data_IF_185048994594
#
_entry.id   IF_185048994594
#
_cell.length_a   1.000
_cell.length_b   1.000
_cell.length_c   1.000
_cell.angle_alpha   90.00
_cell.angle_beta   90.00
_cell.angle_gamma   90.00
#
_symmetry.space_group_name_H-M   'P 1'
#
loop_
_entity.id
_entity.type
_entity.pdbx_description
1 polymer ?
#
# COMPACT_ATOMS: atom_id res chain seq x y z
N UNK A 1 33.39 -25.46 5.68
CA UNK A 1 32.81 -26.54 5.54
C UNK A 1 32.62 -27.83 4.49
N UNK A 2 32.94 -28.71 4.53
CA UNK A 2 32.78 -29.61 3.66
C UNK A 2 31.64 -29.68 2.41
N UNK A 3 31.95 -29.81 1.65
CA UNK A 3 29.69 -29.59 0.67
C UNK A 3 29.93 -31.24 0.73
N UNK A 4 29.38 -31.68 1.15
CA UNK A 4 28.69 -33.03 1.38
C UNK A 4 28.06 -32.93 -0.23
N UNK A 5 29.03 -34.06 -0.90
CA UNK A 5 29.05 -34.71 -1.92
C UNK A 5 27.13 -34.65 -2.29
N UNK A 6 26.15 -34.66 -3.08
CA UNK A 6 24.87 -35.21 -3.14
C UNK A 6 24.92 -36.77 -2.89
N UNK A 7 24.23 -37.65 -2.67
CA UNK A 7 23.88 -38.44 -2.47
C UNK A 7 23.36 -39.66 -3.95
N UNK A 8 23.47 -40.03 -4.44
CA UNK A 8 23.23 -40.19 -5.95
C UNK A 8 22.30 -41.89 -5.69
N UNK A 9 20.75 -42.00 -6.09
CA UNK A 9 20.25 -43.05 -5.61
C UNK A 9 20.59 -43.80 -6.66
N UNK A 10 20.43 -45.32 -7.33
CA UNK A 10 20.52 -45.91 -8.39
C UNK A 10 19.01 -46.16 -8.86
N UNK A 11 19.06 -46.59 -9.91
CA UNK A 11 17.77 -45.97 -11.12
C UNK A 11 16.70 -47.44 -10.05
N UNK A 12 17.76 -48.41 -9.91
CA UNK A 12 16.44 -49.60 -9.13
C UNK A 12 16.06 -49.33 -7.78
N UNK A 13 16.90 -48.62 -7.09
CA UNK A 13 16.62 -47.95 -5.41
C UNK A 13 15.08 -47.20 -5.46
N UNK A 14 15.35 -46.36 -6.72
CA UNK A 14 13.97 -44.96 -6.86
C UNK A 14 13.07 -45.86 -7.63
N UNK A 15 13.39 -46.90 -8.16
CA UNK A 15 11.79 -47.63 -8.21
C UNK A 15 11.23 -48.48 -7.41
N UNK A 16 12.44 -48.88 -6.69
CA UNK A 16 11.42 -49.73 -5.27
C UNK A 16 11.04 -48.76 -4.65
N UNK A 17 11.54 -47.86 -4.22
CA UNK A 17 10.74 -46.39 -3.38
C UNK A 17 9.63 -45.85 -4.16
N UNK A 18 9.62 -45.46 -5.30
CA UNK A 18 8.41 -45.21 -6.16
C UNK A 18 7.41 -46.37 -5.51
N UNK A 19 7.63 -47.80 -6.07
CA UNK A 19 6.63 -48.73 -5.89
C UNK A 19 5.89 -48.64 -4.73
N UNK A 20 7.12 -48.38 -3.63
CA UNK A 20 5.76 -48.71 -1.72
C UNK A 20 5.33 -47.28 -1.48
N UNK A 21 5.46 -46.08 -2.17
CA UNK A 21 4.67 -44.97 -2.28
C UNK A 21 3.45 -45.16 -3.10
N UNK A 22 3.25 -46.01 -3.90
CA UNK A 22 2.22 -46.10 -5.33
C UNK A 22 1.38 -47.09 -4.30
N UNK A 23 1.68 -48.37 -3.96
CA UNK A 23 0.87 -49.11 -2.82
C UNK A 23 0.00 -48.51 -1.49
N UNK A 24 0.77 -47.46 -1.09
CA UNK A 24 -0.22 -46.96 -0.15
C UNK A 24 -0.41 -47.21 1.21
N UNK A 25 0.33 -48.26 1.66
CA UNK A 25 0.29 -48.77 2.78
C UNK A 25 0.85 -47.96 4.07
N UNK A 26 1.71 -47.22 3.36
CA UNK A 26 2.45 -46.27 4.52
C UNK A 26 2.53 -44.75 4.08
N UNK A 27 2.75 -43.99 5.34
CA UNK A 27 2.84 -42.87 4.91
C UNK A 27 4.11 -41.97 4.53
N UNK A 28 4.03 -41.11 3.70
CA UNK A 28 5.26 -40.16 2.78
C UNK A 28 6.22 -40.08 4.46
N UNK A 29 6.02 -39.51 5.66
CA UNK A 29 6.73 -39.77 6.36
C UNK A 29 7.71 -41.00 6.76
N UNK A 30 6.39 -41.90 7.42
CA UNK A 30 7.22 -43.52 7.34
C UNK A 30 8.04 -43.78 6.19
N UNK A 31 7.50 -44.02 4.87
CA UNK A 31 8.40 -44.21 3.84
C UNK A 31 9.93 -43.42 3.84
N UNK A 32 10.06 -41.74 4.18
CA UNK A 32 11.11 -41.25 4.07
C UNK A 32 12.84 -41.80 5.28
N UNK A 33 11.55 -42.24 6.39
CA UNK A 33 12.64 -43.10 7.78
C UNK A 33 12.73 -44.01 6.91
N UNK A 34 12.06 -44.72 6.20
CA UNK A 34 12.42 -46.53 5.93
C UNK A 34 13.79 -46.28 5.01
N UNK A 35 13.29 -45.20 4.34
CA UNK A 35 14.88 -45.31 3.20
C UNK A 35 15.61 -44.42 3.02
N UNK A 36 15.71 -43.68 4.00
CA UNK A 36 16.70 -42.52 4.51
C UNK A 36 16.65 -41.26 3.21
N UNK A 37 15.25 -41.16 2.73
CA UNK A 37 15.39 -39.98 1.65
C UNK A 37 14.65 -38.75 1.75
N UNK A 38 14.38 -37.79 1.26
CA UNK A 38 13.61 -36.76 2.02
C UNK A 38 12.09 -37.14 1.07
N UNK A 39 11.06 -36.44 1.88
CA UNK A 39 9.68 -36.86 1.27
C UNK A 39 8.95 -36.21 0.15
N UNK A 40 9.98 -34.74 -0.31
CA UNK A 40 9.63 -34.53 -1.78
C UNK A 40 10.68 -35.15 -2.88
N UNK A 41 11.60 -36.15 -2.53
CA UNK A 41 12.10 -37.16 -3.83
C UNK A 41 11.19 -38.13 -3.96
N UNK A 42 10.71 -38.79 -2.80
CA UNK A 42 9.68 -40.04 -2.97
C UNK A 42 8.42 -39.44 -3.83
N UNK A 43 8.04 -38.58 -3.32
CA UNK A 43 7.03 -37.77 -4.48
C UNK A 43 7.40 -37.60 -5.98
N UNK A 44 8.53 -37.11 -6.25
CA UNK A 44 9.26 -37.10 -7.52
C UNK A 44 8.92 -38.21 -8.31
N UNK A 45 9.32 -39.26 -7.33
CA UNK A 45 9.83 -40.76 -8.23
C UNK A 45 8.85 -41.21 -8.23
N UNK A 46 7.77 -41.47 -7.59
CA UNK A 46 6.45 -41.92 -7.43
C UNK A 46 5.31 -41.57 -8.62
N UNK A 47 5.47 -40.06 -8.89
CA UNK A 47 5.03 -39.49 -10.24
C UNK A 47 5.74 -39.40 -11.51
N UNK A 48 7.27 -39.62 -11.56
CA UNK A 48 7.79 -40.38 -12.77
C UNK A 48 7.40 -41.43 -13.37
N UNK A 49 7.70 -42.50 -11.80
CA UNK A 49 6.89 -43.83 -12.13
C UNK A 49 5.68 -43.67 -13.00
N UNK A 50 4.75 -42.98 -12.18
CA UNK A 50 3.24 -43.03 -12.51
C UNK A 50 3.28 -42.85 -14.14
N UNK A 51 3.71 -41.28 -14.57
CA UNK A 51 3.97 -40.83 -15.68
C UNK A 51 4.76 -41.85 -16.78
N UNK A 52 5.79 -42.51 -16.27
CA UNK A 52 6.64 -43.70 -17.23
C UNK A 52 6.38 -45.03 -17.31
N UNK A 53 4.88 -45.08 -16.48
CA UNK A 53 4.43 -46.61 -16.34
C UNK A 53 3.93 -46.95 -17.87
N UNK A 54 3.15 -46.11 -18.03
CA UNK A 54 2.35 -46.65 -19.72
C UNK A 54 3.53 -46.46 -20.63
N UNK A 55 5.06 -46.64 -20.76
CA UNK A 55 6.01 -46.38 -21.88
C UNK A 55 6.60 -47.92 -20.86
N UNK A 56 6.87 -48.46 -20.45
CA UNK A 56 7.37 -49.85 -19.91
C UNK A 56 6.33 -51.32 -20.18
N UNK A 57 5.31 -50.89 -20.49
CA UNK A 57 3.88 -51.89 -21.16
C UNK A 57 3.83 -51.49 -22.69
N UNK A 58 4.00 -49.80 -23.04
CA UNK A 58 3.53 -50.10 -24.56
C UNK A 58 4.73 -49.92 -25.35
N UNK A 59 4.63 -50.56 -26.52
CA UNK A 59 6.06 -50.93 -27.60
C UNK A 59 5.47 -49.81 -28.56
N UNK A 60 5.89 -48.56 -27.49
CA UNK A 60 5.99 -47.26 -28.52
C UNK A 60 7.12 -47.44 -29.13
N UNK A 61 7.79 -47.08 -30.49
CA UNK A 61 8.64 -47.33 -31.30
C UNK A 61 9.77 -46.06 -30.84
N UNK A 62 11.00 -46.55 -30.59
CA UNK A 62 11.38 -45.88 -30.30
C UNK A 62 11.50 -44.25 -31.56
N UNK A 63 11.44 -43.18 -30.78
CA UNK A 63 11.65 -41.94 -31.58
C UNK A 63 12.87 -41.49 -32.15
N UNK A 64 13.74 -42.11 -33.51
CA UNK A 64 14.65 -41.75 -33.65
C UNK A 64 15.65 -40.36 -33.31
N UNK A 65 16.42 -40.59 -32.76
CA UNK A 65 17.65 -39.56 -32.74
C UNK A 65 17.47 -38.77 -33.33
N UNK A 66 17.15 -37.55 -33.37
CA UNK A 66 17.10 -36.63 -34.36
C UNK A 66 18.91 -36.21 -34.41
N UNK A 67 18.96 -36.14 -35.87
CA UNK A 67 20.60 -35.69 -35.97
C UNK A 67 21.11 -34.44 -34.87
N UNK A 68 21.69 -34.62 -34.00
CA UNK A 68 22.04 -33.74 -33.18
C UNK A 68 23.00 -33.12 -33.87
N UNK A 69 22.79 -31.46 -34.74
CA UNK A 69 23.98 -30.87 -35.64
C UNK A 69 25.49 -30.46 -34.91
N UNK A 70 26.20 -31.46 -34.66
CA UNK A 70 27.47 -30.94 -34.02
C UNK A 70 28.08 -30.07 -34.92
N UNK A 71 27.74 -29.53 -35.86
CA UNK A 71 28.11 -28.14 -36.17
C UNK A 71 27.85 -26.62 -35.59
N UNK A 72 26.18 -26.69 -35.32
CA UNK A 72 25.47 -26.08 -34.72
C UNK A 72 26.05 -25.93 -33.02
N UNK A 73 26.45 -27.13 -32.59
CA UNK A 73 26.56 -27.41 -31.02
C UNK A 73 28.10 -26.86 -30.65
N UNK A 74 29.24 -27.01 -32.00
CA UNK A 74 30.68 -26.98 -32.21
C UNK A 74 30.41 -25.19 -32.01
N UNK A 75 29.48 -24.65 -32.84
CA UNK A 75 29.22 -23.05 -33.17
C UNK A 75 29.08 -22.34 -32.04
N UNK A 76 27.79 -22.85 -31.03
CA UNK A 76 27.43 -22.61 -30.07
C UNK A 76 29.07 -22.73 -28.79
N UNK A 77 29.76 -23.52 -28.80
CA UNK A 77 30.84 -24.01 -27.83
C UNK A 77 31.67 -22.67 -28.06
N UNK A 78 32.52 -22.77 -29.49
CA UNK A 78 32.86 -21.81 -29.68
C UNK A 78 31.99 -20.08 -29.41
N UNK A 79 30.76 -20.01 -29.71
CA UNK A 79 30.36 -18.73 -29.52
C UNK A 79 30.40 -18.50 -27.24
N UNK A 80 30.07 -19.86 -26.83
CA UNK A 80 29.80 -19.40 -25.89
C UNK A 80 31.63 -19.46 -24.64
N UNK A 81 32.18 -19.55 -25.32
CA UNK A 81 33.98 -19.52 -24.74
C UNK A 81 34.30 -18.00 -25.44
N UNK A 82 34.02 -17.71 -26.54
CA UNK A 82 34.18 -16.32 -26.72
C UNK A 82 33.39 -15.28 -25.59
N UNK A 83 32.14 -15.80 -25.71
CA UNK A 83 31.43 -15.00 -24.81
C UNK A 83 31.73 -15.14 -23.13
N UNK A 84 32.51 -16.07 -22.57
CA UNK A 84 32.99 -16.47 -21.42
C UNK A 84 34.28 -15.86 -21.54
N UNK A 85 35.31 -15.31 -22.37
CA UNK A 85 36.30 -14.80 -22.75
C UNK A 85 35.94 -13.21 -22.42
N UNK A 86 34.79 -12.72 -23.11
CA UNK A 86 34.21 -11.33 -22.93
C UNK A 86 33.73 -10.92 -21.77
N UNK A 87 34.44 -10.65 -20.86
CA UNK A 87 34.23 -9.58 -19.36
C UNK A 87 32.96 -9.69 -18.65
N UNK A 88 32.80 -10.94 -18.99
CA UNK A 88 31.41 -11.72 -18.31
C UNK A 88 30.93 -11.13 -16.66
N UNK A 89 31.78 -11.71 -16.20
CA UNK A 89 31.98 -11.62 -14.73
C UNK A 89 32.51 -10.21 -13.83
N UNK A 90 32.89 -9.37 -15.50
CA UNK A 90 32.71 -7.38 -14.70
C UNK A 90 31.67 -6.82 -14.76
N UNK A 91 31.49 -7.27 -16.11
CA UNK A 91 29.66 -6.44 -16.71
C UNK A 91 28.76 -6.80 -15.49
N UNK A 92 28.55 -8.21 -14.98
CA UNK A 92 27.21 -8.46 -13.86
C UNK A 92 27.51 -6.84 -12.78
N UNK A 93 28.47 -6.20 -12.69
CA UNK A 93 28.86 -5.41 -11.55
C UNK A 93 28.71 -4.08 -12.05
N UNK A 94 28.77 -3.52 -12.77
CA UNK A 94 28.81 -2.26 -13.44
C UNK A 94 27.41 -1.71 -14.15
N UNK A 95 26.99 -0.41 -13.42
CA UNK A 95 25.95 0.15 -14.23
C UNK A 95 25.79 0.60 -15.91
N UNK A 96 24.81 0.87 -16.29
CA UNK A 96 24.58 0.83 -17.52
C UNK A 96 25.51 1.68 -18.59
N UNK A 97 26.11 2.80 -17.96
CA UNK A 97 27.88 3.65 -18.55
C UNK A 97 28.65 2.74 -18.29
N UNK A 98 28.99 2.26 -17.46
CA UNK A 98 30.59 1.51 -17.39
C UNK A 98 30.38 0.45 -18.17
N UNK A 99 28.92 -0.61 -18.28
CA UNK A 99 28.84 -1.79 -19.18
C UNK A 99 28.89 -0.96 -20.58
N UNK A 100 28.40 0.02 -20.96
CA UNK A 100 29.01 0.42 -22.53
C UNK A 100 30.11 0.72 -22.75
N UNK A 101 30.96 1.25 -22.00
CA UNK A 101 32.09 1.64 -21.77
C UNK A 101 32.79 0.15 -21.80
N UNK A 102 32.65 -1.15 -21.53
CA UNK A 102 32.85 -2.23 -22.02
C UNK A 102 32.99 -2.58 -23.62
N UNK A 103 32.16 -2.28 -24.07
CA UNK A 103 31.64 -2.23 -25.61
C UNK A 103 33.58 -2.06 -26.75
N UNK A 104 33.66 -3.06 -27.18
CA UNK A 104 34.89 -3.24 -27.83
C UNK A 104 34.89 -3.60 -28.98
N UNK A 105 34.79 -2.67 -30.30
CA UNK A 105 34.77 -2.37 -31.86
C UNK A 105 35.51 -2.99 -32.20
N UNK A 106 36.84 -3.73 -31.64
CA UNK A 106 37.98 -4.18 -32.60
C UNK A 106 37.82 -6.22 -32.05
N UNK A 107 36.94 -6.76 -31.13
CA UNK A 107 37.25 -7.71 -30.53
C UNK A 107 35.85 -8.72 -31.59
N UNK A 108 36.61 -9.75 -32.07
CA UNK A 108 35.81 -10.86 -32.47
C UNK A 108 34.37 -11.15 -32.88
N UNK A 109 33.76 -10.21 -31.86
CA UNK A 109 32.68 -10.66 -31.48
C UNK A 109 31.52 -9.58 -31.96
N UNK A 110 30.56 -9.54 -32.61
CA UNK A 110 29.81 -8.08 -33.33
C UNK A 110 29.30 -7.90 -32.34
N UNK A 111 29.42 -5.94 -32.41
CA UNK A 111 28.78 -5.29 -31.31
C UNK A 111 26.82 -5.08 -30.43
N UNK A 112 26.45 -5.93 -32.06
CA UNK A 112 25.21 -6.99 -31.44
C UNK A 112 25.22 -7.80 -30.48
N UNK A 113 26.15 -8.32 -30.78
CA UNK A 113 26.30 -9.82 -29.60
C UNK A 113 27.33 -9.20 -28.07
N UNK A 114 28.13 -8.73 -28.14
CA UNK A 114 28.71 -7.86 -27.03
C UNK A 114 27.75 -7.05 -25.98
N UNK A 115 26.52 -6.24 -27.26
CA UNK A 115 25.77 -5.61 -26.25
C UNK A 115 24.33 -6.56 -25.70
N UNK A 116 24.44 -7.72 -26.15
CA UNK A 116 23.54 -8.76 -25.70
C UNK A 116 24.01 -9.79 -24.42
N UNK A 117 25.63 -9.40 -24.54
CA UNK A 117 26.22 -10.38 -23.45
C UNK A 117 26.15 -8.89 -22.18
N UNK A 118 26.61 -7.69 -22.64
CA UNK A 118 26.31 -6.76 -21.50
C UNK A 118 24.98 -6.23 -20.73
N UNK A 119 24.04 -7.09 -21.79
CA UNK A 119 22.62 -6.87 -20.96
C UNK A 119 22.22 -5.23 -21.00
N UNK A 120 22.63 -4.80 -22.24
CA UNK A 120 22.74 -3.78 -22.64
C UNK A 120 21.59 -3.74 -24.18
N UNK A 121 20.63 -2.35 -24.73
CA UNK A 121 20.33 -1.95 -25.56
C UNK A 121 21.03 -2.14 -26.30
N UNK A 122 20.81 -2.20 -28.14
CA UNK A 122 21.14 -1.53 -29.11
C UNK A 122 21.51 -0.46 -29.04
N UNK A 123 20.25 0.09 -28.93
CA UNK A 123 20.38 1.85 -29.53
C UNK A 123 21.57 2.47 -28.01
N UNK A 124 21.32 1.82 -26.75
CA UNK A 124 22.61 2.76 -25.90
C UNK A 124 23.71 2.90 -26.29
N UNK A 125 24.19 1.62 -27.42
CA UNK A 125 25.63 1.63 -27.68
C UNK A 125 25.70 2.63 -28.06
N UNK A 126 25.10 3.32 -29.43
CA UNK A 126 25.27 4.39 -30.00
C UNK A 126 24.72 5.62 -29.54
N UNK A 127 23.90 5.80 -28.89
CA UNK A 127 23.50 6.91 -28.20
C UNK A 127 24.56 7.73 -27.38
N UNK A 128 24.78 8.88 -28.22
CA UNK A 128 25.92 9.69 -27.73
C UNK A 128 24.91 10.71 -26.60
N UNK A 129 25.82 10.84 -25.49
CA UNK A 129 24.99 11.47 -24.76
C UNK A 129 25.16 13.00 -24.58
N UNK A 130 24.09 13.52 -25.29
CA UNK A 130 24.03 15.08 -25.45
C UNK A 130 24.38 16.19 -24.19
N UNK A 131 24.70 16.97 -24.20
CA UNK A 131 24.98 18.03 -23.40
C UNK A 131 23.83 18.67 -23.05
N UNK A 132 23.84 19.39 -21.62
CA UNK A 132 22.50 19.79 -21.37
C UNK A 132 22.76 21.33 -21.96
N UNK A 133 21.63 21.51 -22.71
CA UNK A 133 21.65 23.13 -24.08
C UNK A 133 21.98 24.33 -22.41
N UNK A 134 22.56 25.17 -23.25
CA UNK A 134 22.46 26.28 -22.40
C UNK A 134 21.34 27.23 -22.21
N UNK A 135 19.68 26.73 -22.59
CA UNK A 135 18.86 26.99 -21.97
C UNK A 135 18.13 26.07 -21.12
N UNK A 136 18.33 25.07 -21.24
CA UNK A 136 18.13 24.02 -20.17
C UNK A 136 18.93 24.24 -18.73
N UNK A 137 20.27 24.58 -18.82
CA UNK A 137 21.33 24.95 -18.09
C UNK A 137 20.99 26.16 -17.12
N UNK A 138 20.38 27.23 -18.08
CA UNK A 138 19.85 28.72 -17.31
C UNK A 138 18.17 28.14 -16.75
N UNK A 139 17.50 27.74 -17.51
CA UNK A 139 16.23 27.16 -16.41
C UNK A 139 16.46 25.87 -15.56
N UNK A 140 17.52 25.50 -15.41
CA UNK A 140 18.09 24.30 -14.38
C UNK A 140 18.19 25.20 -12.80
N UNK A 141 19.23 26.20 -13.39
CA UNK A 141 19.63 27.28 -12.14
C UNK A 141 18.50 27.50 -11.74
N UNK A 142 17.44 28.32 -12.83
CA UNK A 142 16.35 28.96 -11.86
C UNK A 142 15.08 28.07 -11.40
N UNK A 143 15.02 26.70 -12.00
CA UNK A 143 14.46 25.58 -10.98
C UNK A 143 15.25 25.42 -9.38
N UNK A 144 16.42 25.56 -9.65
CA UNK A 144 17.00 24.89 -7.76
C UNK A 144 16.44 26.63 -7.17
N UNK A 145 16.89 27.49 -7.61
CA UNK A 145 16.32 28.67 -6.70
C UNK A 145 15.15 29.07 -6.35
N UNK A 146 14.46 28.00 -7.47
CA UNK A 146 12.72 28.18 -6.88
C UNK A 146 12.08 26.73 -6.00
N UNK A 147 13.49 25.73 -5.75
CA UNK A 147 12.82 24.68 -5.25
C UNK A 147 13.64 25.27 -3.53
N UNK A 148 14.82 25.92 -3.79
CA UNK A 148 15.45 26.54 -2.16
C UNK A 148 13.89 27.15 -1.48
N UNK A 149 13.82 28.07 -2.49
CA UNK A 149 12.83 29.17 -2.02
C UNK A 149 11.33 28.71 -1.60
N UNK A 150 10.70 27.20 -2.26
CA UNK A 150 9.89 26.80 -2.07
C UNK A 150 10.02 25.11 -1.93
N UNK A 151 10.44 24.65 -1.23
CA UNK A 151 10.72 23.26 -0.67
C UNK A 151 9.46 22.50 -1.69
N UNK A 152 8.43 22.40 -1.42
CA UNK A 152 7.38 21.92 -1.84
C UNK A 152 6.52 21.86 -3.13
N UNK A 153 7.55 23.29 -3.88
CA UNK A 153 6.88 23.17 -5.73
C UNK A 153 7.55 21.91 -5.99
N UNK A 154 6.34 21.04 -6.49
CA UNK A 154 6.70 20.10 -7.69
C UNK A 154 6.40 21.29 -9.28
N UNK A 155 6.83 20.35 -10.08
CA UNK A 155 6.77 20.46 -11.32
C UNK A 155 6.00 21.34 -12.12
N UNK A 156 4.50 21.15 -11.67
CA UNK A 156 3.09 21.75 -11.93
C UNK A 156 3.19 23.30 -10.94
N UNK A 157 3.47 23.22 -10.14
CA UNK A 157 4.22 24.94 -8.71
C UNK A 157 5.23 25.35 -10.16
N UNK A 158 5.85 24.66 -9.94
CA UNK A 158 7.46 25.38 -10.56
C UNK A 158 7.09 26.34 -11.83
N UNK A 159 6.61 25.24 -12.65
CA UNK A 159 5.94 25.78 -13.81
C UNK A 159 5.22 27.15 -13.90
N UNK A 160 4.34 27.27 -12.87
CA UNK A 160 3.01 28.24 -12.71
C UNK A 160 3.98 29.58 -12.05
N UNK A 161 5.13 29.37 -11.29
CA UNK A 161 6.34 30.42 -10.95
C UNK A 161 7.07 31.36 -12.01
N UNK A 162 7.33 30.23 -13.36
CA UNK A 162 8.35 30.32 -14.05
C UNK A 162 7.50 31.06 -15.05
N UNK A 163 6.26 31.21 -14.92
CA UNK A 163 5.36 31.63 -16.29
C UNK A 163 4.91 32.95 -15.72
N UNK A 164 4.68 33.13 -14.10
CA UNK A 164 5.18 34.89 -14.01
C UNK A 164 6.10 35.69 -14.15
N UNK A 165 7.28 34.89 -14.24
CA UNK A 165 8.49 35.28 -14.72
C UNK A 165 8.93 35.42 -16.16
N UNK A 166 7.60 35.30 -17.09
CA UNK A 166 7.74 35.41 -18.33
C UNK A 166 8.42 34.01 -18.88
N UNK A 167 9.17 32.87 -18.26
CA UNK A 167 9.80 31.54 -18.98
C UNK A 167 8.92 30.35 -18.62
N UNK A 168 8.54 30.47 -20.08
CA UNK A 168 7.63 29.38 -20.77
C UNK A 168 8.33 27.76 -21.49
N UNK A 169 8.34 27.47 -19.98
CA UNK A 169 8.75 25.64 -20.03
C UNK A 169 7.34 24.81 -20.03
N UNK A 170 7.32 23.55 -20.27
CA UNK A 170 6.64 22.62 -20.72
C UNK A 170 6.63 22.22 -19.13
N UNK A 171 5.47 21.50 -18.30
CA UNK A 171 5.62 20.56 -17.31
C UNK A 171 6.71 19.41 -17.60
N UNK A 172 6.14 18.58 -18.71
CA UNK A 172 7.02 17.48 -18.67
C UNK A 172 8.59 17.70 -18.81
N UNK A 173 9.05 18.86 -19.62
CA UNK A 173 9.85 19.15 -19.23
C UNK A 173 10.51 19.41 -17.77
N UNK A 174 10.06 20.63 -17.33
CA UNK A 174 10.89 21.08 -16.02
C UNK A 174 10.70 19.58 -15.10
N UNK A 175 9.74 18.73 -15.14
CA UNK A 175 9.65 17.32 -14.17
C UNK A 175 11.31 16.24 -14.64
N UNK A 176 11.18 16.43 -15.98
CA UNK A 176 12.73 16.04 -16.84
C UNK A 176 13.63 16.51 -16.32
N UNK A 177 13.88 17.95 -15.95
CA UNK A 177 14.97 18.78 -15.38
C UNK A 177 15.33 18.23 -14.17
N UNK A 178 13.82 18.83 -13.29
CA UNK A 178 13.55 18.60 -12.25
C UNK A 178 15.13 16.68 -11.74
N UNK A 179 14.08 15.67 -11.87
CA UNK A 179 14.53 14.59 -12.17
C UNK A 179 16.55 14.46 -12.05
N UNK A 180 16.41 15.26 -13.25
CA UNK A 180 18.06 15.04 -13.05
C UNK A 180 18.34 16.00 -12.40
N UNK A 181 18.52 16.80 -11.98
CA UNK A 181 19.17 17.49 -11.00
C UNK A 181 19.01 17.25 -9.94
N UNK A 182 17.67 16.01 -9.66
CA UNK A 182 17.44 15.20 -8.33
C UNK A 182 16.56 15.72 -7.32
N UNK A 183 16.16 16.76 -7.76
CA UNK A 183 14.94 17.82 -6.91
C UNK A 183 13.97 17.24 -7.23
N UNK A 184 13.24 17.11 -5.80
CA UNK A 184 11.98 16.63 -6.08
C UNK A 184 11.43 17.59 -5.10
N UNK A 185 9.83 17.74 -5.33
CA UNK A 185 8.60 18.33 -4.04
C UNK A 185 9.07 17.66 -2.88
N UNK A 186 9.18 18.11 -1.78
CA UNK A 186 9.06 18.01 0.33
C UNK A 186 7.57 18.46 0.05
N UNK A 187 6.74 17.25 0.21
CA UNK A 187 5.52 17.13 0.72
C UNK A 187 5.62 15.84 1.63
N UNK A 188 4.89 15.92 2.68
CA UNK A 188 3.87 14.69 3.99
C UNK A 188 3.33 14.05 2.43
N UNK A 189 4.37 12.70 2.22
CA UNK A 189 3.69 11.34 1.66
C UNK A 189 2.40 11.42 2.42
N UNK A 190 1.34 11.02 1.92
CA UNK A 190 0.26 10.42 2.76
C UNK A 190 0.68 9.06 3.24
N UNK A 191 0.66 9.44 4.17
CA UNK A 191 0.96 8.08 5.08
C UNK A 191 -0.44 7.38 5.75
N UNK A 192 -1.18 6.55 4.51
CA UNK A 192 -2.27 6.01 4.78
C UNK A 192 -1.33 5.04 5.43
N UNK A 193 -1.72 4.41 7.18
CA UNK A 193 -1.64 3.31 7.76
C UNK A 193 -1.87 1.73 6.95
N UNK A 194 -0.35 1.40 7.00
CA UNK A 194 -0.96 0.18 5.99
C UNK A 194 -1.46 -0.60 7.25
N UNK A 195 -2.77 -1.05 6.41
CA UNK A 195 -3.58 -2.07 7.08
C UNK A 195 -2.56 -3.39 8.14
N UNK A 196 -2.69 -3.63 9.48
CA UNK A 196 -2.22 -4.78 9.64
C UNK A 196 -2.85 -5.94 8.91
N UNK A 197 -2.02 -6.86 8.29
CA UNK A 197 -2.83 -8.23 7.66
C UNK A 197 -2.96 -8.55 8.51
N UNK A 198 -4.67 -8.78 8.18
CA UNK A 198 -5.61 -9.68 8.68
C UNK A 198 -6.90 -8.97 9.34
N UNK A 199 -7.06 -7.82 8.96
CA UNK A 199 -7.84 -7.37 9.79
C UNK A 199 -9.51 -7.21 8.71
N UNK A 200 -10.84 -7.68 9.05
CA UNK A 200 -11.56 -8.29 8.40
C UNK A 200 -12.25 -6.55 7.52
N UNK A 201 -12.66 -6.07 6.28
CA UNK A 201 -13.15 -4.64 6.15
C UNK A 201 -14.64 -5.13 6.02
N UNK A 202 -15.60 -4.38 6.57
CA UNK A 202 -16.82 -4.67 6.20
C UNK A 202 -17.89 -3.77 5.25
N UNK A 203 -19.12 -3.65 4.50
CA UNK A 203 -19.39 -4.23 3.43
C UNK A 203 -19.93 -2.21 3.76
N UNK A 204 -19.97 -0.79 2.95
CA UNK A 204 -20.25 0.49 3.21
C UNK A 204 -22.25 0.14 3.08
N UNK A 205 -22.76 0.51 4.63
CA UNK A 205 -24.07 0.35 4.47
C UNK A 205 -25.20 1.52 4.40
N UNK A 206 -24.12 2.77 4.09
CA UNK A 206 -25.34 3.89 4.31
C UNK A 206 -25.80 4.33 2.93
N UNK A 207 -25.23 3.46 1.71
CA UNK A 207 -26.00 3.80 0.32
C UNK A 207 -27.52 3.70 0.20
N UNK A 208 -27.90 4.97 -0.31
CA UNK A 208 -28.98 4.86 -0.14
C UNK A 208 -30.13 4.65 0.69
N UNK A 209 -29.83 5.00 1.90
CA UNK A 209 -30.30 4.71 2.95
C UNK A 209 -30.43 5.76 3.73
N UNK A 210 -31.75 6.80 3.53
CA UNK A 210 -32.31 7.85 4.00
C UNK A 210 -32.35 7.29 5.75
N UNK A 211 -31.44 8.50 6.26
CA UNK A 211 -31.49 8.49 7.97
C UNK A 211 -32.57 9.35 8.26
N UNK A 212 -33.61 9.00 9.13
CA UNK A 212 -34.79 9.79 9.25
C UNK A 212 -34.84 9.93 10.37
N UNK A 213 -34.26 9.45 11.50
CA UNK A 213 -34.02 9.80 12.95
C UNK A 213 -32.72 9.53 13.99
N UNK A 214 -32.44 10.16 14.92
CA UNK A 214 -31.30 9.90 15.44
C UNK A 214 -31.44 8.61 16.05
N UNK A 215 -30.00 8.13 15.87
CA UNK A 215 -29.50 6.42 16.16
C UNK A 215 -30.25 5.64 15.17
N UNK A 216 -29.88 6.15 14.38
CA UNK A 216 -30.57 4.88 12.81
C UNK A 216 -28.83 4.55 12.35
N UNK A 217 -27.94 5.96 12.35
CA UNK A 217 -26.46 5.41 11.79
C UNK A 217 -25.66 6.28 12.54
N UNK A 218 -24.63 6.02 13.64
CA UNK A 218 -23.75 7.17 13.97
C UNK A 218 -22.19 6.44 13.01
N UNK A 219 -21.60 7.84 13.13
CA UNK A 219 -20.38 7.98 12.40
C UNK A 219 -19.18 8.23 13.24
N UNK A 220 -17.91 7.96 12.95
CA UNK A 220 -16.93 8.53 13.60
C UNK A 220 -15.63 8.73 12.89
N UNK A 221 -14.57 9.10 13.41
CA UNK A 221 -13.68 9.50 12.96
C UNK A 221 -12.55 10.30 13.83
N UNK A 222 -11.44 10.53 13.06
CA UNK A 222 -10.25 10.84 14.03
C UNK A 222 -9.75 12.21 13.10
N UNK A 223 -9.19 13.41 13.74
CA UNK A 223 -8.70 14.82 13.25
C UNK A 223 -7.32 14.88 13.76
N UNK A 224 -6.51 15.89 13.39
CA UNK A 224 -5.22 16.44 14.03
C UNK A 224 -5.35 17.97 13.96
N UNK A 225 -5.29 18.10 15.59
CA UNK A 225 -5.29 19.34 15.92
C UNK A 225 -3.87 19.60 16.54
N UNK A 226 -3.63 21.11 15.85
CA UNK A 226 -2.28 21.66 15.75
C UNK A 226 -2.21 22.55 17.14
N UNK A 227 -1.39 22.11 17.73
CA UNK A 227 -0.53 22.89 19.28
C UNK A 227 0.30 23.99 19.13
N UNK A 228 0.44 24.66 19.74
CA UNK A 228 1.72 25.84 20.14
C UNK A 228 3.26 24.91 19.71
N UNK A 229 3.41 23.72 19.88
CA UNK A 229 4.06 22.72 20.05
C UNK A 229 3.89 21.34 19.77
N UNK A 230 3.79 21.36 18.56
CA UNK A 230 3.46 19.60 17.92
C UNK A 230 1.66 19.52 17.49
N UNK A 231 1.13 18.25 18.16
CA UNK A 231 -0.28 18.56 17.93
C UNK A 231 -0.56 17.19 18.38
N UNK A 232 -2.50 17.05 18.64
CA UNK A 232 -3.36 15.94 19.22
C UNK A 232 -4.09 15.18 18.43
N UNK A 233 -4.62 14.18 18.62
CA UNK A 233 -5.61 13.66 17.94
C UNK A 233 -7.15 13.53 18.41
N UNK A 234 -7.62 14.30 17.77
CA UNK A 234 -9.49 14.28 18.12
C UNK A 234 -10.48 13.17 17.94
N UNK A 235 -10.86 12.11 18.18
CA UNK A 235 -11.76 11.80 17.90
C UNK A 235 -13.00 11.95 18.30
N UNK A 236 -14.02 11.69 17.31
CA UNK A 236 -16.02 12.15 17.97
C UNK A 236 -16.41 11.02 17.50
N UNK A 237 -17.93 10.56 18.19
CA UNK A 237 -18.57 9.41 17.57
C UNK A 237 -19.71 10.70 17.45
N UNK A 238 -20.34 10.49 16.12
CA UNK A 238 -21.47 11.79 15.68
C UNK A 238 -22.59 10.72 15.45
N UNK A 239 -23.78 10.94 15.62
CA UNK A 239 -25.55 11.09 15.05
C UNK A 239 -25.61 11.60 13.60
N UNK A 240 -25.68 10.69 12.90
CA UNK A 240 -25.49 11.42 11.47
C UNK A 240 -27.16 11.91 10.97
N UNK A 241 -27.75 11.99 11.66
CA UNK A 241 -29.50 12.61 11.60
C UNK A 241 -29.01 14.20 11.99
N UNK A 242 -29.07 13.92 13.92
CA UNK A 242 -29.07 15.26 14.20
C UNK A 242 -27.65 16.22 14.40
N UNK A 243 -26.58 15.51 13.81
CA UNK A 243 -25.37 16.12 13.57
C UNK A 243 -24.91 15.96 15.17
N UNK A 244 -25.35 15.68 16.46
CA UNK A 244 -25.01 15.52 17.69
C UNK A 244 -23.82 15.16 17.57
N UNK A 245 -22.65 15.93 18.45
CA UNK A 245 -21.37 14.64 18.80
C UNK A 245 -21.53 14.00 20.17
N UNK A 246 -21.75 12.33 20.18
CA UNK A 246 -22.22 11.96 21.16
C UNK A 246 -21.47 11.63 22.78
N UNK A 247 -20.24 11.63 21.72
CA UNK A 247 -18.61 11.51 22.24
C UNK A 247 -17.07 11.72 21.94
N UNK A 248 -16.62 12.52 23.10
CA UNK A 248 -15.52 12.83 22.20
C UNK A 248 -14.30 12.47 22.85
N UNK A 249 -13.00 12.47 22.54
CA UNK A 249 -11.71 11.89 23.02
C UNK A 249 -10.73 12.58 22.59
N UNK A 250 -9.58 13.47 23.22
CA UNK A 250 -8.76 13.82 23.09
C UNK A 250 -6.95 12.78 23.34
N UNK A 251 -6.36 12.26 22.36
CA UNK A 251 -4.92 11.66 22.58
C UNK A 251 -3.68 12.44 22.41
N UNK A 252 -2.73 12.26 22.69
CA UNK A 252 -1.65 12.29 21.97
C UNK A 252 -0.74 10.79 21.03
N UNK A 253 -1.45 9.67 20.98
CA UNK A 253 -1.34 9.03 20.35
C UNK A 253 -2.35 8.56 19.22
N UNK A 254 -2.39 7.86 17.88
CA UNK A 254 -3.21 7.66 17.63
C UNK A 254 -3.33 5.54 17.09
N UNK A 255 -3.48 5.47 18.65
CA UNK A 255 -3.82 3.91 18.88
C UNK A 255 -5.72 4.16 19.02
N UNK A 256 -5.79 2.48 18.89
CA UNK A 256 -7.20 2.17 19.01
C UNK A 256 -7.88 2.50 20.37
N UNK A 257 -7.56 2.37 21.44
CA UNK A 257 -7.52 2.53 22.75
C UNK A 257 -9.04 3.70 23.18
N UNK A 258 -7.94 4.89 23.18
CA UNK A 258 -9.03 6.12 23.23
C UNK A 258 -10.31 6.22 21.72
N UNK A 259 -10.30 5.56 20.67
CA UNK A 259 -11.49 5.48 19.84
C UNK A 259 -12.53 4.38 20.77
N UNK A 260 -12.03 3.36 21.30
CA UNK A 260 -12.57 2.54 21.95
C UNK A 260 -13.26 2.82 23.37
N UNK A 261 -13.24 3.91 23.89
CA UNK A 261 -13.57 4.89 25.28
C UNK A 261 -14.31 5.47 24.77
N UNK A 262 -14.19 6.13 23.75
CA UNK A 262 -15.15 7.33 23.09
C UNK A 262 -16.80 6.65 22.52
N UNK A 263 -16.63 5.51 22.28
CA UNK A 263 -17.83 4.79 21.54
C UNK A 263 -18.65 4.20 22.76
N UNK A 264 -17.81 3.29 23.51
CA UNK A 264 -18.10 2.97 24.96
C UNK A 264 -18.69 4.23 26.01
N UNK A 265 -18.47 5.24 25.32
CA UNK A 265 -18.97 6.56 26.26
C UNK A 265 -20.47 6.48 25.90
N UNK A 266 -20.37 7.10 24.17
CA UNK A 266 -21.38 6.51 23.65
C UNK A 266 -22.60 6.17 23.72
N UNK A 267 -22.51 4.83 23.65
CA UNK A 267 -22.97 3.89 23.82
C UNK A 267 -23.92 3.96 25.40
N UNK A 268 -22.99 4.04 25.92
CA UNK A 268 -23.17 3.79 27.71
C UNK A 268 -24.16 5.42 27.86
N UNK A 269 -24.06 6.42 27.03
CA UNK A 269 -24.70 7.56 27.63
C UNK A 269 -26.64 7.68 26.23
N UNK A 270 -25.73 7.10 25.28
CA UNK A 270 -26.94 7.44 24.32
C UNK A 270 -27.69 5.86 23.89
N UNK A 271 -27.57 5.00 24.44
CA UNK A 271 -27.91 3.52 23.92
C UNK A 271 -27.26 3.43 22.64
N UNK A 272 -27.72 2.27 22.16
CA UNK A 272 -27.13 2.11 20.79
C UNK A 272 -27.77 2.35 19.23
N UNK A 273 -26.60 2.42 18.26
CA UNK A 273 -27.29 2.92 17.04
C UNK A 273 -27.60 1.64 16.02
N UNK A 274 -28.40 1.72 14.62
CA UNK A 274 -28.58 0.33 13.82
C UNK A 274 -27.06 0.40 13.44
N UNK A 275 -26.52 1.20 12.72
CA UNK A 275 -25.43 1.07 12.53
C UNK A 275 -24.25 2.00 12.99
N UNK A 276 -23.07 1.55 12.75
CA UNK A 276 -21.65 2.55 13.16
C UNK A 276 -20.90 2.60 11.91
N UNK A 277 -20.89 3.77 11.40
CA UNK A 277 -20.26 3.96 10.07
C UNK A 277 -18.41 4.39 10.58
N UNK A 278 -17.18 4.03 9.77
CA UNK A 278 -16.21 4.63 10.10
C UNK A 278 -15.54 4.52 8.62
N UNK A 279 -14.14 4.97 8.34
CA UNK A 279 -13.60 4.82 7.45
C UNK A 279 -12.55 3.55 7.67
N UNK A 280 -11.91 3.18 6.69
CA UNK A 280 -10.87 1.47 6.96
C UNK A 280 -9.29 2.31 7.80
N UNK A 281 -9.26 2.93 8.05
CA UNK A 281 -8.26 3.18 8.91
C UNK A 281 -8.38 1.87 9.97
N UNK A 282 -6.89 1.73 10.42
CA UNK A 282 -6.34 0.88 11.33
C UNK A 282 -6.91 0.74 12.39
N UNK A 283 -7.09 1.64 13.09
CA UNK A 283 -7.81 2.04 14.24
C UNK A 283 -9.04 1.42 14.33
N UNK A 284 -9.99 1.61 13.36
CA UNK A 284 -11.18 1.42 13.39
C UNK A 284 -11.22 0.02 12.54
N UNK A 285 -10.17 -0.86 11.72
CA UNK A 285 -10.22 -2.36 11.75
C UNK A 285 -9.78 -2.90 11.90
N UNK A 286 -9.15 -2.55 14.18
CA UNK A 286 -9.32 -3.32 14.85
C UNK A 286 -10.16 -4.30 15.59
N UNK A 287 -9.70 -5.27 16.09
CA UNK A 287 -10.43 -6.34 16.53
C UNK A 287 -10.63 -5.19 18.07
N UNK A 288 -10.09 -4.94 19.00
CA UNK A 288 -10.62 -3.99 19.97
C UNK A 288 -11.85 -2.99 19.88
N UNK A 289 -11.62 -2.32 18.21
CA UNK A 289 -12.76 -1.69 18.21
C UNK A 289 -13.81 -2.44 17.54
N UNK A 290 -13.69 -3.27 16.96
CA UNK A 290 -14.81 -4.19 16.06
C UNK A 290 -15.80 -5.17 17.20
N UNK A 291 -15.00 -5.40 18.16
CA UNK A 291 -15.38 -6.18 18.78
C UNK A 291 -16.49 -5.95 19.46
N UNK A 292 -16.35 -4.17 20.15
CA UNK A 292 -17.26 -3.71 20.77
C UNK A 292 -18.19 -3.35 19.76
N UNK A 293 -18.41 -3.46 18.60
CA UNK A 293 -19.65 -3.22 17.92
C UNK A 293 -19.78 -4.11 18.10
N UNK A 294 -19.74 -5.48 17.54
CA UNK A 294 -20.23 -6.40 17.28
C UNK A 294 -21.19 -7.17 18.74
N UNK A 295 -20.25 -6.74 20.04
CA UNK A 295 -21.16 -7.16 21.46
C UNK A 295 -22.17 -6.58 21.47
N UNK A 296 -22.32 -5.14 20.96
CA UNK A 296 -23.32 -4.60 21.03
C UNK A 296 -24.62 -5.01 19.82
N UNK A 297 -24.19 -5.71 19.02
CA UNK A 297 -25.11 -5.74 18.02
C UNK A 297 -25.25 -4.90 17.01
N UNK A 298 -24.24 -4.23 16.67
CA UNK A 298 -24.35 -3.21 16.03
C UNK A 298 -23.84 -3.59 14.26
N UNK A 299 -24.95 -3.09 13.72
CA UNK A 299 -24.27 -3.30 11.97
C UNK A 299 -23.07 -2.09 11.84
N UNK A 300 -21.50 -3.18 11.23
CA UNK A 300 -20.62 -2.27 10.87
C UNK A 300 -20.64 -1.72 9.59
N UNK A 301 -20.44 -0.35 9.46
CA UNK A 301 -20.06 -0.19 7.58
C UNK A 301 -19.04 0.71 8.29
N UNK A 302 -18.32 0.35 6.77
CA UNK A 302 -16.96 0.66 6.31
C UNK A 302 -16.68 1.55 5.18
N UNK A 303 -17.01 2.82 4.90
CA UNK A 303 -16.72 3.51 3.80
C UNK A 303 -15.62 3.03 2.81
N UNK A 304 -15.63 3.28 1.25
CA UNK A 304 -14.64 2.88 -0.16
C UNK A 304 -13.45 3.33 0.10
N UNK A 305 -12.27 2.43 -0.20
CA UNK A 305 -11.43 3.39 -0.29
C UNK A 305 -11.22 4.39 -1.45
N UNK A 306 -10.80 5.68 -0.44
CA UNK A 306 -10.48 6.44 -1.72
C UNK A 306 -12.46 7.50 -1.31
N UNK A 307 -13.35 6.69 -0.74
CA UNK A 307 -14.20 7.63 -0.63
C UNK A 307 -14.50 8.86 0.04
N UNK A 308 -14.15 9.62 0.71
CA UNK A 308 -14.35 10.66 0.88
C UNK A 308 -15.58 11.46 1.03
N UNK A 309 -16.29 10.93 0.36
CA UNK A 309 -17.97 11.44 0.32
C UNK A 309 -18.55 10.63 1.09
N UNK A 310 -18.14 9.60 1.69
CA UNK A 310 -19.52 8.38 2.17
C UNK A 310 -19.22 8.93 3.63
N UNK A 311 -18.15 9.75 4.34
CA UNK A 311 -17.63 10.53 5.35
C UNK A 311 -18.19 11.38 5.59
N UNK A 312 -19.19 12.55 4.68
CA UNK A 312 -18.94 14.32 4.44
C UNK A 312 -19.46 14.99 5.97
N UNK A 313 -20.56 13.79 6.71
CA UNK A 313 -21.11 14.62 7.73
C UNK A 313 -20.24 14.63 9.11
N UNK A 314 -18.86 13.54 9.65
CA UNK A 314 -17.88 14.18 10.43
C UNK A 314 -16.88 15.09 9.42
N UNK A 315 -16.59 14.66 8.32
CA UNK A 315 -15.59 15.91 7.48
C UNK A 315 -15.99 17.48 7.57
N UNK A 316 -17.72 17.65 7.70
CA UNK A 316 -18.22 19.07 7.75
C UNK A 316 -17.81 19.49 9.18
N UNK A 317 -18.20 18.44 10.25
CA UNK A 317 -17.79 18.74 12.24
C UNK A 317 -16.34 18.87 11.78
N UNK A 318 -15.78 18.47 11.32
CA UNK A 318 -14.27 19.02 11.47
C UNK A 318 -13.96 20.00 10.82
N UNK A 319 -14.71 20.57 9.74
CA UNK A 319 -14.51 22.17 9.19
C UNK A 319 -14.98 23.26 9.99
N UNK A 320 -15.84 23.22 10.49
CA UNK A 320 -16.34 23.71 11.74
C UNK A 320 -15.60 23.75 12.81
N UNK A 321 -15.37 22.73 13.81
CA UNK A 321 -14.96 22.55 14.77
C UNK A 321 -13.18 23.34 14.39
N UNK A 322 -12.51 23.35 13.20
CA UNK A 322 -11.13 23.61 13.07
C UNK A 322 -11.36 25.44 12.46
N UNK A 323 -12.28 25.61 12.29
CA UNK A 323 -12.92 27.27 11.80
C UNK A 323 -12.80 27.46 13.11
N UNK A 324 -13.78 27.22 13.74
CA UNK A 324 -14.35 27.97 14.67
C UNK A 324 -14.06 27.76 16.21
N UNK A 325 -13.29 26.88 16.24
CA UNK A 325 -12.27 27.06 17.64
C UNK A 325 -10.73 26.36 17.84
N UNK A 326 -9.73 26.08 16.86
CA UNK A 326 -8.76 25.57 16.66
C UNK A 326 -8.05 26.34 15.97
N UNK A 327 -8.42 26.97 14.91
CA UNK A 327 -7.48 28.01 14.05
C UNK A 327 -7.57 29.19 14.73
N UNK A 328 -8.32 29.80 15.30
CA UNK A 328 -8.11 30.74 16.54
C UNK A 328 -7.18 30.46 18.16
N UNK A 329 -6.59 29.38 17.81
CA UNK A 329 -6.00 29.41 19.26
C UNK A 329 -4.82 28.62 18.98
N UNK A 330 -3.87 28.79 20.28
CA UNK A 330 -2.55 28.12 20.02
C UNK A 330 -2.23 27.32 21.85
N UNK A 331 -2.82 26.41 21.20
CA UNK A 331 -3.12 25.54 22.80
C UNK A 331 -1.52 25.47 23.29
N UNK A 332 -1.50 25.60 24.62
CA UNK A 332 0.03 25.49 25.31
C UNK A 332 0.20 24.22 25.49
N UNK A 333 -1.24 23.22 26.02
CA UNK A 333 -0.56 22.19 26.62
C UNK A 333 -2.33 20.88 26.22
N UNK A 334 -2.00 19.86 26.53
CA UNK A 334 -2.80 18.76 26.28
C UNK A 334 -3.67 19.15 27.10
N UNK A 335 -3.89 19.38 28.26
CA UNK A 335 -5.13 19.76 29.11
C UNK A 335 -5.90 20.82 28.25
N UNK A 336 -5.30 21.93 28.31
CA UNK A 336 -5.79 22.88 27.79
C UNK A 336 -6.83 22.87 26.51
N UNK A 337 -5.84 22.40 25.67
CA UNK A 337 -6.66 22.02 24.26
C UNK A 337 -7.82 20.43 24.01
N UNK A 338 -7.21 19.90 25.81
CA UNK A 338 -8.79 18.59 25.78
C UNK A 338 -9.71 19.96 26.46
N UNK A 339 -9.83 20.50 27.31
CA UNK A 339 -10.85 21.15 27.99
C UNK A 339 -11.57 22.28 27.13
N UNK A 340 -10.74 22.99 26.33
CA UNK A 340 -11.35 24.42 25.50
C UNK A 340 -12.02 23.45 24.12
N UNK A 341 -11.87 22.04 23.67
CA UNK A 341 -12.41 21.74 22.53
C UNK A 341 -13.81 20.99 23.10
N UNK A 342 -13.72 20.44 24.34
CA UNK A 342 -14.77 20.12 25.72
C UNK A 342 -15.90 20.52 25.38
N UNK A 343 -15.09 22.20 25.71
CA UNK A 343 -16.29 22.96 26.08
C UNK A 343 -16.84 23.83 24.51
N UNK A 344 -16.00 23.99 23.40
CA UNK A 344 -16.92 24.10 22.65
C UNK A 344 -17.62 22.85 21.48
N UNK A 345 -17.11 21.72 21.49
CA UNK A 345 -18.56 20.83 21.35
C UNK A 345 -19.22 20.88 22.15
N UNK A 346 -19.57 21.39 23.47
CA UNK A 346 -20.61 21.14 24.18
C UNK A 346 -21.55 22.43 24.11
N UNK A 347 -20.79 23.73 23.33
CA UNK A 347 -21.54 24.56 22.42
C UNK A 347 -22.07 23.99 21.43
N UNK A 348 -21.06 23.57 20.61
CA UNK A 348 -21.80 23.10 19.33
C UNK A 348 -23.23 22.31 19.21
N UNK A 349 -22.83 21.88 20.32
CA UNK A 349 -24.40 20.56 20.44
C UNK A 349 -25.70 21.25 21.06
N UNK A 350 -25.65 22.32 21.86
CA UNK A 350 -26.50 22.83 23.03
C UNK A 350 -26.98 24.25 22.45
N UNK A 351 -25.73 24.99 21.58
CA UNK A 351 -26.13 26.87 21.09
C UNK A 351 -25.88 26.58 19.75
N UNK A 352 -24.95 25.62 18.89
CA UNK A 352 -25.09 26.04 17.29
C UNK A 352 -25.75 25.86 16.33
N UNK A 353 -26.89 26.86 16.17
CA UNK A 353 -27.66 26.48 15.26
C UNK A 353 -27.21 26.15 13.96
N UNK A 354 -27.35 25.20 13.49
CA UNK A 354 -26.99 23.83 12.58
C UNK A 354 -28.00 24.46 10.96
N UNK A 355 -27.54 25.02 9.86
CA UNK A 355 -28.02 25.51 8.69
C UNK A 355 -29.37 24.03 8.18
N UNK A 356 -28.31 22.83 8.02
CA UNK A 356 -28.61 21.74 7.64
C UNK A 356 -29.85 20.65 8.25
N UNK A 357 -29.89 21.78 9.98
CA UNK A 357 -31.49 21.19 10.78
C UNK A 357 -32.29 22.80 10.81
N UNK A 358 -32.16 23.57 9.94
CA UNK A 358 -33.11 24.34 9.52
C UNK A 358 -33.12 25.60 10.61
N UNK A 359 -31.79 25.72 11.58
CA UNK A 359 -31.53 26.38 12.12
C UNK A 359 -31.69 26.20 13.55
N UNK A 360 -32.12 25.25 13.78
CA UNK A 360 -31.79 23.88 14.60
C UNK A 360 -30.94 23.64 15.57
N UNK A 361 -30.50 23.34 16.83
CA UNK A 361 -29.28 22.55 17.39
C UNK A 361 -28.91 21.42 17.06
N UNK A 362 -28.01 20.49 17.52
CA UNK A 362 -28.10 19.44 17.40
C UNK A 362 -28.88 18.90 18.51
N UNK A 363 -28.65 19.30 19.67
CA UNK A 363 -29.51 18.52 20.91
C UNK A 363 -30.99 19.09 20.77
N UNK A 364 -31.51 19.88 19.90
CA UNK A 364 -32.91 20.20 20.10
C UNK A 364 -33.10 18.94 18.55
N UNK A 365 -32.70 19.03 17.65
CA UNK A 365 -32.84 18.04 16.57
C UNK A 365 -32.54 16.64 17.18
N UNK A 366 -31.78 15.85 18.04
CA UNK A 366 -31.65 14.63 18.55
C UNK A 366 -33.22 14.60 19.70
N UNK A 367 -32.89 15.31 20.63
CA UNK A 367 -33.90 14.89 21.94
C UNK A 367 -35.44 15.40 21.84
N UNK A 368 -35.72 16.08 20.46
CA UNK A 368 -36.54 16.71 19.87
C UNK A 368 -37.42 15.73 19.23
N UNK A 369 -36.58 15.31 18.60
CA UNK A 369 -37.60 14.22 17.64
C UNK A 369 -37.61 12.30 18.25
N UNK A 370 -36.53 11.98 19.43
CA UNK A 370 -36.42 10.83 20.64
C UNK A 370 -37.90 11.23 21.48
N UNK A 371 -38.24 12.62 21.69
CA UNK A 371 -39.29 12.77 22.55
C UNK A 371 -41.03 12.35 21.47
N UNK A 372 -40.67 12.88 20.08
CA UNK A 372 -41.64 12.61 19.07
C UNK A 372 -42.34 11.08 19.42
N UNK A 373 -41.07 10.41 18.96
CA UNK A 373 -40.99 8.98 18.55
C UNK A 373 -41.57 8.04 20.24
N UNK A 374 -40.86 8.33 21.35
CA UNK A 374 -41.52 7.78 22.63
C UNK A 374 -43.07 8.11 22.62
N UNK A 375 -43.42 9.48 22.07
CA UNK A 375 -44.93 10.25 22.50
C UNK A 375 -45.84 9.22 21.32
N UNK A 376 -45.35 8.46 20.09
CA UNK A 376 -46.11 7.96 19.28
C UNK A 376 -46.11 6.52 19.57
#
# INVERSE_FOLDING_TARGET
MTKKSRRMHSPAFKAKVALAAVKGDKTLAELAQLFDVHPNQITIWKNQLLEGAAGVFGHDKASAETPVDLKALHAKIGELALENGFFVRRAHQGGPAERKAMIDRGHDLSIVRQAKVLKLARSTVYYEPRPVSAEDLALMRRLDELHLDYPFAGARMQRSLLRREGVYAGRRHIATLMKRMGIEAVYRRPNTSKPAPGHKIYPYLLRGLKIERPDQAWAMDITYIPMRRGFVYLAAVVDVFSRRVLAHRVSITMEAAFCVEAVQEALAKHGRPEIFNTDQGSQFTSLEFTDVLLDAKIAISMDGKGAWRDNVFVERLWRTVKYEEVYLRAYDSVSEARASIAKYLAFYNQGGPHSSLDGRTPDEAYFGTQAMVMAA
#
